data_IF_715984383331
#
_entry.id   IF_715984383331
#
_cell.length_a   1.000
_cell.length_b   1.000
_cell.length_c   1.000
_cell.angle_alpha   90.00
_cell.angle_beta   90.00
_cell.angle_gamma   90.00
#
_symmetry.space_group_name_H-M   'P 1'
#
loop_
_entity.id
_entity.type
_entity.pdbx_description
1 polymer ?
#
# COMPACT_ATOMS: atom_id res chain seq x y z
N UNK A 1 35.11 -21.45 15.57
CA UNK A 1 33.51 -21.56 16.51
C UNK A 1 32.33 -21.72 15.67
N UNK A 2 31.84 -22.50 16.04
CA UNK A 2 30.18 -22.67 15.47
C UNK A 2 29.63 -22.64 13.94
N UNK A 3 28.99 -23.01 13.79
CA UNK A 3 28.16 -24.71 13.75
C UNK A 3 27.49 -24.81 12.08
N UNK A 4 27.19 -26.23 11.95
CA UNK A 4 25.75 -26.96 11.74
C UNK A 4 25.58 -26.32 10.06
N UNK A 5 26.21 -27.70 9.35
CA UNK A 5 25.19 -28.65 8.90
C UNK A 5 23.81 -28.60 8.14
N UNK A 6 23.92 -28.23 7.13
CA UNK A 6 22.39 -28.26 5.93
C UNK A 6 22.26 -29.72 5.75
N UNK A 7 21.25 -30.40 7.02
CA UNK A 7 20.82 -31.59 6.00
C UNK A 7 19.43 -31.88 5.22
N UNK A 8 19.55 -32.16 4.49
CA UNK A 8 17.90 -32.11 4.06
C UNK A 8 17.42 -33.32 4.47
N UNK A 9 16.31 -33.50 4.99
CA UNK A 9 15.59 -34.33 5.94
C UNK A 9 14.24 -34.08 4.62
N UNK A 10 14.51 -35.21 3.56
CA UNK A 10 13.63 -35.55 2.76
C UNK A 10 12.61 -36.78 3.90
N UNK A 11 11.70 -35.64 4.54
CA UNK A 11 10.28 -37.04 5.33
C UNK A 11 10.37 -37.54 4.64
N UNK A 12 10.64 -38.85 4.44
CA UNK A 12 10.32 -40.05 4.01
C UNK A 12 8.76 -40.26 4.86
N UNK A 13 7.83 -40.68 4.48
CA UNK A 13 6.41 -40.59 4.60
C UNK A 13 7.02 -41.93 5.24
N UNK A 14 7.12 -42.29 6.88
CA UNK A 14 7.04 -43.34 7.43
C UNK A 14 5.11 -43.92 7.06
N UNK A 15 5.14 -44.88 6.30
CA UNK A 15 4.03 -45.46 6.32
C UNK A 15 4.27 -46.29 7.42
N UNK A 16 3.20 -46.07 8.40
CA UNK A 16 2.95 -46.97 9.61
C UNK A 16 1.59 -47.58 9.39
N UNK A 17 1.92 -48.44 8.42
CA UNK A 17 0.95 -49.71 8.88
C UNK A 17 1.28 -50.73 9.64
N UNK A 18 0.65 -50.20 10.70
CA UNK A 18 -0.07 -51.26 11.71
C UNK A 18 -0.90 -52.24 11.51
N UNK A 19 -0.65 -53.59 10.83
CA UNK A 19 -1.68 -54.06 10.86
C UNK A 19 -1.73 -55.02 11.89
N UNK A 20 -2.69 -54.55 12.59
CA UNK A 20 -3.29 -55.27 13.89
C UNK A 20 -3.95 -56.41 13.03
N UNK A 21 -3.30 -57.64 13.10
CA UNK A 21 -3.63 -59.21 12.59
C UNK A 21 -4.52 -59.67 14.16
N UNK A 22 -5.61 -59.42 13.82
CA UNK A 22 -6.77 -60.01 14.84
C UNK A 22 -6.67 -61.81 14.96
N UNK A 23 -6.35 -62.47 15.70
CA UNK A 23 -5.84 -64.02 15.52
C UNK A 23 -7.63 -64.46 15.25
N UNK A 24 -7.79 -65.29 13.72
CA UNK A 24 -8.76 -65.71 13.67
C UNK A 24 -9.30 -66.98 14.94
N UNK A 25 -10.21 -66.33 15.68
CA UNK A 25 -10.61 -67.96 16.70
C UNK A 25 -11.29 -68.73 15.98
N UNK A 26 -11.39 -70.03 15.78
CA UNK A 26 -11.45 -71.07 14.98
C UNK A 26 -12.02 -72.15 16.28
N UNK A 27 -12.91 -71.57 17.06
CA UNK A 27 -13.24 -72.11 17.80
C UNK A 27 -15.13 -72.43 17.93
N UNK A 28 -15.51 -73.47 17.81
CA UNK A 28 -17.24 -73.28 17.76
C UNK A 28 -17.67 -73.61 19.52
N UNK A 29 -17.88 -72.14 19.87
CA UNK A 29 -18.73 -71.90 20.53
C UNK A 29 -20.23 -72.91 20.66
N UNK A 30 -20.47 -73.42 21.66
CA UNK A 30 -21.88 -73.97 21.57
C UNK A 30 -22.84 -72.91 22.57
N UNK A 31 -23.83 -72.50 22.21
CA UNK A 31 -25.15 -72.20 22.56
C UNK A 31 -25.13 -72.08 24.30
N UNK A 32 -23.86 -71.14 24.38
CA UNK A 32 -24.42 -70.56 25.96
C UNK A 32 -23.69 -68.60 26.02
N UNK A 33 -23.95 -68.46 25.28
CA UNK A 33 -23.33 -67.17 24.86
C UNK A 33 -23.79 -65.70 24.78
N UNK A 34 -25.05 -65.99 25.83
CA UNK A 34 -25.24 -64.59 25.73
C UNK A 34 -24.65 -62.94 26.29
N UNK A 35 -24.17 -63.64 27.30
CA UNK A 35 -23.29 -62.37 27.41
C UNK A 35 -22.18 -61.90 27.36
N UNK A 36 -21.61 -62.66 26.45
CA UNK A 36 -20.22 -62.24 25.30
C UNK A 36 -20.36 -61.89 24.10
N UNK A 37 -21.88 -62.30 23.29
CA UNK A 37 -22.44 -61.46 22.36
C UNK A 37 -22.76 -60.39 22.46
N UNK A 38 -23.42 -59.80 23.61
CA UNK A 38 -23.86 -58.38 24.27
C UNK A 38 -22.89 -57.62 24.35
N UNK A 39 -21.27 -58.41 25.16
CA UNK A 39 -20.55 -57.56 24.73
C UNK A 39 -19.65 -57.18 23.91
N UNK A 40 -19.72 -57.95 22.95
CA UNK A 40 -19.29 -58.03 21.25
C UNK A 40 -19.77 -56.78 20.43
N UNK A 41 -21.24 -57.12 20.76
CA UNK A 41 -21.84 -56.15 19.67
C UNK A 41 -21.59 -54.56 20.44
N UNK A 42 -21.29 -54.35 22.00
CA UNK A 42 -20.72 -52.97 22.10
C UNK A 42 -19.92 -52.58 22.24
N UNK A 43 -19.10 -53.33 22.12
CA UNK A 43 -17.66 -53.40 21.21
C UNK A 43 -17.23 -52.44 19.93
N UNK A 44 -18.36 -53.44 18.78
CA UNK A 44 -18.70 -52.86 17.65
C UNK A 44 -18.82 -51.75 17.82
N UNK A 45 -20.35 -51.30 18.60
CA UNK A 45 -21.03 -49.78 18.61
C UNK A 45 -20.10 -48.75 18.89
N UNK A 46 -19.06 -49.02 19.98
CA UNK A 46 -17.99 -48.31 20.44
C UNK A 46 -16.90 -47.83 19.20
N UNK A 47 -16.75 -49.28 18.39
CA UNK A 47 -15.67 -48.78 17.22
C UNK A 47 -16.17 -48.14 15.97
N UNK A 48 -17.54 -47.81 15.95
CA UNK A 48 -18.61 -47.61 14.70
C UNK A 48 -17.98 -45.85 15.42
N UNK A 49 -18.62 -45.99 16.35
CA UNK A 49 -19.12 -44.39 17.33
C UNK A 49 -16.90 -43.53 16.90
N UNK A 50 -16.21 -44.25 17.09
CA UNK A 50 -14.77 -43.74 17.49
C UNK A 50 -14.21 -43.75 15.78
N UNK A 51 -14.28 -44.19 15.03
CA UNK A 51 -14.61 -44.29 13.54
C UNK A 51 -15.30 -42.96 13.08
N UNK A 52 -16.45 -42.79 13.42
CA UNK A 52 -17.00 -41.42 13.12
C UNK A 52 -16.62 -40.20 14.02
N UNK A 53 -15.91 -40.48 14.86
CA UNK A 53 -15.67 -38.87 15.64
C UNK A 53 -14.08 -38.72 15.05
N UNK A 54 -12.99 -39.86 14.70
CA UNK A 54 -12.18 -39.69 13.88
C UNK A 54 -12.65 -39.16 12.42
N UNK A 55 -13.48 -39.40 11.51
CA UNK A 55 -13.62 -38.60 10.49
C UNK A 55 -13.52 -37.24 10.59
N UNK A 56 -14.81 -37.02 11.95
CA UNK A 56 -15.20 -35.66 11.92
C UNK A 56 -14.05 -34.32 12.56
N UNK A 57 -13.15 -34.95 13.36
CA UNK A 57 -11.92 -34.55 13.87
C UNK A 57 -11.25 -34.31 12.49
N UNK A 58 -10.99 -35.40 12.18
CA UNK A 58 -9.67 -35.54 10.45
C UNK A 58 -10.59 -33.54 9.50
N UNK A 59 -11.88 -34.03 9.57
CA UNK A 59 -12.34 -33.11 8.78
C UNK A 59 -12.45 -31.69 9.20
N UNK A 60 -12.62 -31.44 10.34
CA UNK A 60 -12.31 -30.03 11.08
C UNK A 60 -10.87 -29.55 11.29
N UNK A 61 -10.13 -30.42 11.58
CA UNK A 61 -8.40 -29.92 11.10
C UNK A 61 -8.25 -29.72 9.73
N UNK A 62 -8.67 -30.12 8.77
CA UNK A 62 -8.28 -30.03 7.37
C UNK A 62 -8.42 -28.76 7.20
N UNK A 63 -10.52 -28.41 7.83
CA UNK A 63 -10.61 -27.18 7.22
C UNK A 63 -10.06 -26.06 7.88
N UNK A 64 -9.61 -26.28 9.59
CA UNK A 64 -8.71 -25.45 10.09
C UNK A 64 -7.57 -24.80 9.34
N UNK A 65 -6.73 -26.08 8.89
CA UNK A 65 -5.61 -25.70 8.40
C UNK A 65 -6.13 -25.13 6.63
N UNK A 66 -6.97 -25.18 5.75
CA UNK A 66 -7.44 -24.33 5.17
C UNK A 66 -7.62 -22.89 5.30
N UNK A 67 -8.30 -22.41 5.92
CA UNK A 67 -8.61 -21.29 6.49
C UNK A 67 -7.22 -20.56 7.43
N UNK A 68 -6.14 -21.58 7.72
CA UNK A 68 -5.36 -20.75 7.97
C UNK A 68 -4.10 -20.24 6.80
N UNK A 69 -3.77 -21.09 6.32
CA UNK A 69 -3.56 -20.84 5.10
C UNK A 69 -3.98 -19.36 4.07
N UNK A 70 -4.72 -19.44 3.76
CA UNK A 70 -5.75 -18.48 3.55
C UNK A 70 -5.45 -17.20 4.54
N UNK A 71 -5.33 -17.21 5.28
CA UNK A 71 -5.43 -15.99 6.65
C UNK A 71 -3.71 -15.31 6.33
N UNK A 72 -2.99 -16.32 5.93
CA UNK A 72 -1.45 -16.28 6.03
C UNK A 72 -0.80 -15.22 4.66
N UNK A 73 -2.06 -15.78 3.77
CA UNK A 73 -1.53 -15.37 2.11
C UNK A 73 -2.28 -13.85 2.45
N UNK A 74 -3.38 -13.50 3.40
CA UNK A 74 -3.81 -12.67 3.20
C UNK A 74 -3.08 -11.56 3.88
N UNK A 75 -2.61 -11.89 4.68
CA UNK A 75 -1.54 -11.31 6.03
C UNK A 75 -0.36 -10.43 4.83
N UNK A 76 0.34 -11.73 4.39
CA UNK A 76 1.41 -11.33 3.30
C UNK A 76 0.89 -10.47 2.13
N UNK A 77 -0.03 -10.85 1.39
CA UNK A 77 -0.64 -9.20 0.48
C UNK A 77 -1.05 -8.26 1.12
N UNK A 78 -1.18 -7.99 2.79
CA UNK A 78 -1.24 -6.89 3.13
C UNK A 78 -0.32 -5.93 3.39
N UNK A 79 0.87 -6.89 3.82
CA UNK A 79 1.98 -6.48 3.99
C UNK A 79 2.68 -5.87 2.94
N UNK A 80 2.44 -6.71 1.76
CA UNK A 80 3.13 -5.99 0.53
C UNK A 80 2.43 -4.51 -0.08
N UNK A 81 1.15 -4.58 -0.27
CA UNK A 81 0.29 -3.60 -0.19
C UNK A 81 0.18 -2.40 0.30
N UNK A 82 0.88 -2.34 2.04
CA UNK A 82 1.65 -1.30 2.58
C UNK A 82 2.78 -0.69 2.25
N UNK A 83 3.76 -1.84 1.68
CA UNK A 83 5.14 -1.01 1.05
C UNK A 83 5.25 -0.79 -0.01
N UNK A 84 4.26 -1.19 -0.81
CA UNK A 84 4.22 -0.68 -1.92
C UNK A 84 3.59 0.84 -2.09
N UNK A 85 2.29 1.27 -0.61
CA UNK A 85 1.60 2.50 -0.50
C UNK A 85 3.09 3.31 -0.56
N UNK A 86 3.40 3.24 0.50
CA UNK A 86 4.55 3.63 1.51
C UNK A 86 5.36 4.07 0.45
N UNK A 87 5.81 3.08 -0.40
CA UNK A 87 7.14 4.03 -1.23
C UNK A 87 6.65 4.56 -2.70
N UNK A 88 4.87 4.77 -2.91
CA UNK A 88 4.54 5.71 -3.37
C UNK A 88 4.21 6.81 -3.35
N UNK A 89 3.72 6.84 -1.86
CA UNK A 89 3.72 8.09 -0.61
C UNK A 89 4.76 8.61 -0.84
N UNK A 90 5.77 8.48 -0.82
CA UNK A 90 7.57 8.34 -0.82
C UNK A 90 8.07 9.17 -1.82
N UNK A 91 7.27 8.54 -3.16
CA UNK A 91 7.58 8.88 -4.47
C UNK A 91 7.19 10.19 -4.98
N UNK A 92 5.74 10.13 -3.79
CA UNK A 92 5.10 11.34 -4.78
C UNK A 92 4.97 12.79 -3.66
N UNK A 93 5.93 12.65 -2.44
CA UNK A 93 6.21 13.72 -1.74
C UNK A 93 7.39 14.50 -2.32
N UNK A 94 8.63 13.39 -2.53
CA UNK A 94 9.57 13.53 -3.56
C UNK A 94 9.27 14.55 -4.68
N UNK A 95 8.50 14.41 -5.46
CA UNK A 95 7.90 14.84 -6.49
C UNK A 95 7.70 16.47 -6.54
N UNK A 96 6.48 16.38 -5.59
CA UNK A 96 5.99 17.43 -5.08
C UNK A 96 7.23 18.57 -4.19
N UNK A 97 8.05 18.33 -4.00
CA UNK A 97 8.90 19.04 -2.85
C UNK A 97 10.05 19.59 -4.41
N UNK A 98 10.33 18.27 -5.26
CA UNK A 98 10.38 18.82 -6.46
C UNK A 98 10.15 20.35 -7.23
N UNK A 99 9.13 19.80 -7.04
CA UNK A 99 8.34 20.97 -8.08
C UNK A 99 7.78 22.09 -7.27
N UNK A 100 7.78 22.20 -5.96
CA UNK A 100 8.02 23.18 -5.20
C UNK A 100 9.17 24.25 -5.46
N UNK A 101 10.52 23.29 -5.20
CA UNK A 101 11.75 24.22 -5.67
C UNK A 101 11.71 24.55 -6.87
N UNK A 102 10.88 24.04 -8.29
CA UNK A 102 11.56 24.66 -9.43
C UNK A 102 10.51 25.66 -9.24
N UNK A 103 9.43 25.70 -8.92
CA UNK A 103 8.07 26.80 -8.53
C UNK A 103 8.97 27.97 -8.03
N UNK A 104 9.80 27.77 -7.14
CA UNK A 104 10.78 28.91 -6.01
C UNK A 104 11.97 29.10 -7.74
N UNK A 105 12.52 28.75 -7.83
CA UNK A 105 13.72 28.93 -8.61
C UNK A 105 13.42 29.73 -9.83
N UNK A 106 12.16 29.72 -10.41
CA UNK A 106 11.38 30.12 -11.56
C UNK A 106 11.20 31.35 -11.21
N UNK A 107 10.40 31.49 -9.85
CA UNK A 107 10.04 32.74 -9.06
C UNK A 107 10.76 33.77 -8.86
N UNK A 108 12.27 33.22 -8.66
CA UNK A 108 13.82 34.19 -8.02
C UNK A 108 14.06 34.15 -9.36
N UNK A 109 14.06 33.77 -10.46
CA UNK A 109 14.14 33.96 -12.05
C UNK A 109 13.62 34.84 -12.14
N UNK A 110 12.39 35.01 -12.47
CA UNK A 110 11.05 35.90 -13.14
C UNK A 110 11.61 37.33 -12.21
N UNK A 111 11.76 37.39 -10.94
CA UNK A 111 11.92 38.67 -9.98
C UNK A 111 12.69 38.94 -10.48
N UNK A 112 13.87 38.59 -10.41
CA UNK A 112 15.42 38.94 -10.73
C UNK A 112 15.36 39.56 -12.58
N UNK A 113 14.83 38.97 -13.03
CA UNK A 113 15.08 39.59 -14.90
C UNK A 113 13.91 40.77 -15.12
N UNK A 114 12.73 41.03 -14.09
CA UNK A 114 11.75 41.69 -14.01
C UNK A 114 12.80 43.26 -13.61
N UNK A 115 13.12 42.66 -12.20
CA UNK A 115 14.31 44.19 -11.84
C UNK A 115 14.43 44.63 -13.01
N UNK A 116 15.83 43.50 -13.57
CA UNK A 116 16.93 44.61 -14.33
C UNK A 116 15.82 44.61 -15.95
N UNK A 117 14.74 44.61 -15.96
CA UNK A 117 14.41 45.01 -17.06
C UNK A 117 13.29 46.35 -16.13
N UNK A 118 12.84 46.68 -15.41
CA UNK A 118 12.64 47.78 -14.53
C UNK A 118 13.16 48.87 -14.70
N UNK A 119 14.81 48.64 -14.21
CA UNK A 119 16.02 49.25 -14.17
C UNK A 119 16.11 49.90 -15.57
N UNK A 120 16.18 48.80 -16.43
CA UNK A 120 16.61 49.29 -18.17
C UNK A 120 15.02 50.37 -18.48
N UNK A 121 13.96 49.92 -18.67
CA UNK A 121 13.07 50.76 -18.32
C UNK A 121 12.50 51.96 -18.28
N UNK A 122 13.53 52.23 -17.14
CA UNK A 122 13.27 53.56 -16.39
C UNK A 122 14.54 54.25 -17.01
N UNK A 123 15.59 53.98 -17.42
CA UNK A 123 16.06 54.43 -18.42
C UNK A 123 15.75 55.46 -19.64
N UNK A 124 15.07 54.71 -19.78
CA UNK A 124 14.47 54.89 -21.61
C UNK A 124 12.83 55.23 -21.58
N UNK A 125 12.27 55.19 -20.91
CA UNK A 125 10.55 55.55 -20.28
C UNK A 125 10.66 56.16 -19.17
N UNK A 126 10.99 57.65 -19.18
CA UNK A 126 10.83 58.33 -17.73
C UNK A 126 9.65 58.76 -17.48
N UNK A 127 8.86 58.80 -18.24
CA UNK A 127 7.03 59.06 -18.56
C UNK A 127 6.53 58.22 -17.35
N UNK A 128 7.05 57.12 -17.40
CA UNK A 128 6.35 55.83 -16.26
C UNK A 128 7.09 55.76 -14.73
N UNK A 129 6.13 55.78 -13.63
CA UNK A 129 7.02 55.02 -12.91
C UNK A 129 7.01 53.56 -12.62
N UNK A 130 8.12 53.04 -12.81
CA UNK A 130 7.91 51.95 -12.87
C UNK A 130 8.36 51.26 -11.42
N UNK A 131 8.86 51.93 -10.44
CA UNK A 131 8.25 51.38 -9.32
C UNK A 131 6.62 50.61 -8.55
N UNK A 132 6.08 51.80 -9.40
CA UNK A 132 4.05 51.20 -8.76
C UNK A 132 4.13 49.82 -9.52
N UNK A 133 5.08 49.35 -10.69
CA UNK A 133 4.75 48.23 -11.53
C UNK A 133 5.40 46.80 -10.41
N UNK A 134 4.43 45.80 -9.46
CA UNK A 134 5.11 44.90 -9.09
C UNK A 134 5.59 43.83 -10.00
N UNK A 135 6.26 42.99 -9.52
CA UNK A 135 6.29 41.62 -9.93
C UNK A 135 4.95 40.75 -10.30
N UNK A 136 4.17 40.58 -9.23
CA UNK A 136 2.79 40.15 -9.23
C UNK A 136 1.32 40.88 -10.19
N UNK A 137 2.18 42.27 -10.07
CA UNK A 137 1.49 42.85 -11.24
C UNK A 137 1.49 42.54 -12.57
N UNK A 138 2.97 42.05 -12.65
CA UNK A 138 3.16 41.53 -14.06
C UNK A 138 2.76 40.14 -14.31
N UNK A 139 2.94 39.62 -13.36
CA UNK A 139 2.23 38.04 -13.76
C UNK A 139 0.86 38.06 -13.73
N UNK A 140 -0.05 38.77 -12.95
CA UNK A 140 -1.95 39.05 -12.83
C UNK A 140 -2.03 39.60 -14.57
N UNK A 141 -1.50 39.93 -15.14
CA UNK A 141 -1.14 40.98 -16.51
C UNK A 141 -1.35 39.53 -17.79
N UNK A 142 -0.06 38.80 -16.97
CA UNK A 142 0.58 37.82 -18.46
C UNK A 142 -0.47 36.42 -18.46
N UNK A 143 -1.07 36.25 -16.84
CA UNK A 143 -1.99 35.15 -16.54
C UNK A 143 -3.06 35.50 -16.57
N UNK A 144 -4.06 36.92 -17.30
CA UNK A 144 -5.17 37.26 -17.22
C UNK A 144 -5.39 37.20 -18.98
N UNK A 145 -4.46 37.31 -19.72
CA UNK A 145 -4.33 37.01 -20.85
C UNK A 145 -4.67 38.57 -22.36
N UNK A 146 -5.72 39.26 -21.22
CA UNK A 146 -6.41 40.34 -21.84
C UNK A 146 -5.82 41.59 -22.77
N UNK A 147 -6.68 42.60 -22.67
CA UNK A 147 -5.91 43.70 -23.57
C UNK A 147 -5.21 44.60 -22.33
N UNK A 148 -3.64 44.17 -22.61
CA UNK A 148 -2.67 44.85 -21.34
C UNK A 148 -2.65 46.50 -21.40
N UNK A 149 -3.93 47.21 -22.19
CA UNK A 149 -3.81 48.65 -21.77
C UNK A 149 -5.14 49.06 -21.02
N UNK A 150 -5.69 48.22 -20.85
CA UNK A 150 -7.10 48.24 -19.81
C UNK A 150 -6.81 47.95 -18.54
N UNK A 151 -5.27 47.32 -18.34
CA UNK A 151 -5.27 46.71 -16.74
C UNK A 151 -5.13 47.74 -15.93
N UNK A 152 -5.58 47.58 -14.33
CA UNK A 152 -5.67 48.51 -13.56
C UNK A 152 -4.05 48.50 -12.82
N UNK A 153 -3.03 47.77 -13.20
CA UNK A 153 -1.72 47.79 -13.04
C UNK A 153 -1.22 48.66 -13.60
N UNK A 154 -1.25 49.22 -15.41
CA UNK A 154 -1.00 49.61 -16.42
C UNK A 154 -1.39 51.56 -16.08
N UNK A 155 -2.68 51.13 -15.71
CA UNK A 155 -3.25 52.63 -16.04
C UNK A 155 -2.45 53.61 -14.47
N UNK A 156 -2.46 52.73 -13.18
CA UNK A 156 -1.76 53.38 -11.89
C UNK A 156 0.20 53.49 -12.55
N UNK A 157 0.17 52.89 -13.22
CA UNK A 157 1.86 53.28 -13.36
C UNK A 157 2.38 54.13 -13.81
N UNK A 158 1.11 55.07 -15.29
CA UNK A 158 1.75 55.95 -15.68
C UNK A 158 1.64 57.49 -15.28
N UNK A 159 2.45 58.21 -15.25
CA UNK A 159 2.32 59.59 -14.40
C UNK A 159 1.75 60.07 -15.16
N UNK A 160 0.76 60.78 -14.46
CA UNK A 160 -0.38 62.24 -14.94
C UNK A 160 0.48 63.20 -15.09
N UNK A 161 -0.05 64.07 -16.36
CA UNK A 161 0.77 65.20 -16.68
C UNK A 161 1.05 65.82 -15.24
N UNK A 162 1.83 66.40 -14.68
CA UNK A 162 1.98 67.43 -13.94
C UNK A 162 1.64 68.57 -14.50
N UNK A 163 0.56 68.95 -14.19
CA UNK A 163 0.00 70.33 -14.65
C UNK A 163 0.69 71.41 -14.88
N UNK A 164 1.66 71.48 -15.68
CA UNK A 164 2.66 72.77 -15.69
C UNK A 164 1.98 73.60 -16.04
N UNK A 165 1.05 74.16 -15.17
CA UNK A 165 0.64 75.77 -14.80
C UNK A 165 1.69 76.79 -14.78
N UNK A 166 1.78 77.39 -16.16
CA UNK A 166 2.83 78.87 -16.30
C UNK A 166 3.47 79.32 -15.24
#
# INVERSE_FOLDING_TARGET
>A
MSTSSGANNTIEDDKLESQVLFPHFSGKLDQNSRPINSWHEKCVEDEAILADLNIRVNKAFSQKNKYLKLSQKRKLKAEELDTVMNDEMKGCLMNHMRCEEHHSELELAFNEGFNKFRAFAATTHTSYDWNCVSPDAVREILDDGGDMNEHKHVKAARKKPTDTTK
#
